data_IF_203138106244
#
_entry.id   IF_203138106244
#
_cell.length_a   1.000
_cell.length_b   1.000
_cell.length_c   1.000
_cell.angle_alpha   90.00
_cell.angle_beta   90.00
_cell.angle_gamma   90.00
#
_symmetry.space_group_name_H-M   'P 1'
#
loop_
_entity.id
_entity.type
_entity.pdbx_description
1 polymer ?
#
# COMPACT_ATOMS: atom_id res chain seq x y z
N UNK A 1 -29.41 23.85 22.80
CA UNK A 1 -29.08 22.60 23.11
C UNK A 1 -28.55 22.01 22.57
N UNK A 2 -28.48 22.17 21.14
CA UNK A 2 -27.59 21.11 20.09
C UNK A 2 -26.07 21.87 19.64
N UNK A 3 -25.57 22.34 20.35
CA UNK A 3 -24.02 23.03 20.17
C UNK A 3 -23.12 21.88 20.37
N UNK A 4 -23.19 20.71 20.81
CA UNK A 4 -22.11 19.56 21.38
C UNK A 4 -21.66 18.62 20.58
N UNK A 5 -22.43 18.18 19.10
CA UNK A 5 -22.17 17.29 18.32
C UNK A 5 -21.08 17.29 16.90
N UNK A 6 -21.21 18.41 17.00
CA UNK A 6 -20.16 18.64 15.53
C UNK A 6 -18.55 18.80 15.99
N UNK A 7 -18.28 19.16 17.26
CA UNK A 7 -16.63 18.78 17.40
C UNK A 7 -16.04 17.85 17.57
N UNK A 8 -16.75 16.52 17.32
CA UNK A 8 -16.06 15.20 17.38
C UNK A 8 -15.48 15.01 15.88
N UNK A 9 -15.40 15.32 14.79
CA UNK A 9 -15.26 15.12 13.64
C UNK A 9 -13.57 15.55 13.47
N UNK A 10 -12.68 16.09 14.65
CA UNK A 10 -11.52 16.88 14.32
C UNK A 10 -10.86 15.12 14.78
N UNK A 11 -9.79 14.82 13.68
CA UNK A 11 -8.61 14.19 13.57
C UNK A 11 -8.68 12.68 13.92
N UNK A 12 -9.67 11.88 12.98
CA UNK A 12 -9.41 10.23 12.57
C UNK A 12 -7.82 10.23 11.59
N UNK A 13 -7.14 11.33 11.55
CA UNK A 13 -5.64 11.30 11.23
C UNK A 13 -4.61 10.62 11.72
N UNK A 14 -5.22 9.01 12.19
CA UNK A 14 -3.73 8.65 12.96
C UNK A 14 -2.65 8.67 12.00
N UNK A 15 -2.15 9.44 12.05
CA UNK A 15 -0.88 9.26 11.28
C UNK A 15 0.18 8.56 13.00
N UNK A 16 0.15 6.80 12.61
CA UNK A 16 0.34 5.94 13.21
C UNK A 16 2.18 6.27 13.23
N UNK A 17 2.32 6.88 14.20
CA UNK A 17 3.94 6.81 14.88
C UNK A 17 4.69 5.80 15.35
N UNK A 18 4.17 4.64 14.98
CA UNK A 18 4.74 3.21 14.94
C UNK A 18 5.72 2.76 13.55
N UNK A 19 6.68 3.37 13.75
CA UNK A 19 8.01 3.21 12.61
C UNK A 19 7.86 1.79 12.02
N UNK A 20 7.67 0.92 12.68
CA UNK A 20 7.32 -0.87 12.50
C UNK A 20 6.08 -1.17 11.98
N UNK A 21 5.12 -0.45 11.95
CA UNK A 21 3.82 -0.81 11.68
C UNK A 21 4.11 -0.48 10.08
N UNK A 22 3.42 -1.94 8.97
CA UNK A 22 2.94 -1.13 7.68
C UNK A 22 1.84 -0.65 7.34
N UNK A 23 1.81 0.63 6.43
CA UNK A 23 0.46 1.36 6.42
C UNK A 23 -0.72 0.60 6.03
N UNK A 24 -2.18 1.17 6.34
CA UNK A 24 -3.18 -0.36 6.17
C UNK A 24 -3.04 0.26 4.91
N UNK A 25 -3.65 -1.09 4.18
CA UNK A 25 -3.71 -1.76 2.57
C UNK A 25 -4.55 -0.87 2.40
N UNK A 26 -4.24 0.14 0.93
CA UNK A 26 -4.87 0.80 0.09
C UNK A 26 -6.66 0.17 -0.37
N UNK A 27 -7.68 0.72 -0.04
CA UNK A 27 -9.17 0.20 -0.23
C UNK A 27 -9.17 -0.07 -1.65
N UNK A 28 -8.68 0.84 -2.50
CA UNK A 28 -8.84 1.18 -4.02
C UNK A 28 -8.72 -0.22 -4.78
N UNK A 29 -7.77 -1.21 -4.74
CA UNK A 29 -6.98 -2.40 -5.04
C UNK A 29 -5.46 -1.44 -5.93
N UNK A 30 -4.91 -0.82 -5.28
CA UNK A 30 -3.85 -0.41 -5.52
C UNK A 30 -2.58 -0.88 -4.58
N UNK A 31 -1.76 -1.71 -5.59
CA UNK A 31 -0.76 -2.54 -4.97
C UNK A 31 -0.15 -1.61 -3.54
N UNK A 32 0.90 -2.33 -2.50
CA UNK A 32 1.31 -1.40 -1.46
C UNK A 32 2.52 -2.15 -1.94
N UNK A 33 3.76 -1.37 -1.16
CA UNK A 33 5.47 -1.48 -0.72
C UNK A 33 5.35 -2.47 0.40
N UNK A 34 6.42 -3.52 0.25
CA UNK A 34 6.24 -4.00 1.65
C UNK A 34 8.20 -4.57 1.44
N UNK A 35 8.91 -4.03 2.56
CA UNK A 35 10.21 -3.88 2.64
C UNK A 35 10.30 -5.58 3.70
N UNK A 36 11.22 -6.72 2.68
CA UNK A 36 11.68 -8.04 3.23
C UNK A 36 12.55 -7.75 4.01
N UNK A 37 11.85 -8.46 5.78
CA UNK A 37 13.14 -8.20 6.54
C UNK A 37 14.39 -8.96 7.12
N UNK A 38 14.17 -9.77 5.93
CA UNK A 38 15.36 -10.73 5.67
C UNK A 38 16.30 -10.09 4.41
N UNK A 39 15.89 -10.03 3.47
CA UNK A 39 16.95 -9.31 2.51
C UNK A 39 17.17 -8.02 2.52
N UNK A 40 16.28 -7.14 2.77
CA UNK A 40 15.93 -6.01 3.10
C UNK A 40 15.56 -5.51 1.62
N UNK A 41 15.02 -6.17 0.52
CA UNK A 41 14.63 -5.89 -0.65
C UNK A 41 13.05 -5.30 -0.80
N UNK A 42 13.11 -4.29 -1.53
CA UNK A 42 11.33 -3.67 -1.82
C UNK A 42 10.98 -4.56 -2.97
N UNK A 43 9.27 -4.88 -2.43
CA UNK A 43 8.32 -5.41 -2.82
C UNK A 43 7.31 -4.88 -3.45
N UNK A 44 6.49 -4.91 -4.35
CA UNK A 44 5.17 -4.93 -4.52
C UNK A 44 4.35 -5.80 -3.97
N UNK A 45 3.41 -5.35 -3.74
CA UNK A 45 2.32 -6.84 -2.70
C UNK A 45 1.15 -6.63 -3.02
N UNK A 46 0.62 -7.45 -3.81
CA UNK A 46 -0.93 -8.01 -3.82
C UNK A 46 -2.06 -7.22 -2.72
N UNK A 47 -2.71 -6.36 -2.79
CA UNK A 47 -3.42 -5.71 -1.84
C UNK A 47 -4.49 -6.32 -1.23
N UNK A 48 -4.95 -7.37 -2.03
CA UNK A 48 -5.90 -8.58 -1.87
C UNK A 48 -5.43 -9.99 -0.92
N UNK A 49 -4.26 -10.36 -0.96
CA UNK A 49 -3.56 -11.64 -0.85
C UNK A 49 -2.04 -11.34 0.14
N UNK A 50 -1.63 -9.95 0.24
CA UNK A 50 -0.48 -9.58 0.68
C UNK A 50 0.52 -10.69 -0.16
N UNK A 51 0.52 -10.76 -1.25
CA UNK A 51 1.75 -11.44 -1.58
C UNK A 51 2.45 -10.95 -2.51
N UNK A 52 3.69 -11.03 -2.45
CA UNK A 52 4.94 -10.28 -3.47
C UNK A 52 4.88 -10.89 -4.89
N UNK A 53 4.41 -9.87 -5.42
CA UNK A 53 4.38 -9.87 -6.87
C UNK A 53 5.50 -9.62 -7.67
N UNK A 54 6.27 -8.32 -7.46
CA UNK A 54 7.29 -7.77 -8.42
C UNK A 54 8.19 -7.19 -7.89
N UNK A 55 9.81 -7.55 -7.76
CA UNK A 55 10.47 -6.57 -7.17
C UNK A 55 10.85 -5.70 -7.77
N UNK A 56 11.33 -4.32 -6.67
CA UNK A 56 11.51 -3.01 -7.35
C UNK A 56 12.67 -2.39 -6.35
N UNK A 57 13.99 -1.82 -7.11
CA UNK A 57 14.59 -0.96 -7.07
C UNK A 57 14.09 0.69 -6.52
N UNK A 58 14.92 1.25 -5.40
CA UNK A 58 14.84 2.80 -5.35
C UNK A 58 14.80 3.26 -6.06
N UNK A 59 15.77 3.50 -7.51
CA UNK A 59 15.10 4.33 -8.66
C UNK A 59 13.77 3.79 -9.47
N UNK A 60 13.07 2.81 -8.95
CA UNK A 60 12.29 2.07 -9.53
C UNK A 60 10.48 3.09 -9.92
N UNK A 61 10.15 3.42 -10.78
CA UNK A 61 9.04 4.01 -11.36
C UNK A 61 8.01 3.87 -12.23
N UNK A 62 6.98 3.25 -11.94
CA UNK A 62 5.91 2.52 -12.49
C UNK A 62 4.61 3.55 -12.75
N UNK A 63 4.31 3.60 -14.17
CA UNK A 63 2.94 4.45 -14.07
C UNK A 63 1.73 3.27 -14.40
N UNK A 64 0.68 3.68 -13.92
CA UNK A 64 -0.31 3.22 -15.02
C UNK A 64 -0.29 1.47 -15.04
N UNK A 65 0.36 0.70 -14.42
CA UNK A 65 0.65 -0.69 -14.92
C UNK A 65 -0.49 -1.29 -13.71
N UNK A 66 -1.31 -2.42 -14.54
CA UNK A 66 -2.28 -3.41 -14.31
C UNK A 66 -1.26 -4.86 -14.44
N UNK A 67 -1.58 -5.26 -13.22
CA UNK A 67 -1.05 -6.56 -12.94
C UNK A 67 -1.47 -7.87 -12.09
N UNK A 68 -1.60 -8.95 -12.49
CA UNK A 68 -2.01 -9.89 -12.29
C UNK A 68 -1.46 -10.26 -11.61
N UNK A 69 -2.14 -10.98 -10.14
CA UNK A 69 -1.39 -11.72 -9.07
C UNK A 69 -1.13 -12.89 -9.17
N UNK A 70 0.09 -13.07 -8.99
CA UNK A 70 0.81 -14.48 -9.30
C UNK A 70 0.29 -15.24 -8.18
N UNK A 71 -0.20 -15.45 -7.56
CA UNK A 71 -0.83 -15.97 -6.06
C UNK A 71 -2.14 -17.06 -6.56
N UNK A 72 -1.56 -18.37 -6.72
CA UNK A 72 -2.59 -19.16 -7.15
C UNK A 72 -4.37 -18.69 -6.77
N UNK A 73 -4.28 -18.85 -5.49
CA UNK A 73 -5.73 -18.55 -5.10
C UNK A 73 -6.12 -17.01 -5.68
N UNK A 74 -5.38 -15.76 -5.47
CA UNK A 74 -6.32 -14.85 -5.90
C UNK A 74 -6.19 -14.22 -6.80
N UNK A 75 -5.46 -14.34 -7.94
CA UNK A 75 -5.06 -14.11 -9.16
C UNK A 75 -5.81 -13.05 -9.74
N UNK A 76 -6.67 -11.97 -9.08
CA UNK A 76 -6.92 -10.88 -9.02
C UNK A 76 -5.94 -9.99 -9.57
N UNK A 77 -6.58 -9.01 -10.58
CA UNK A 77 -5.53 -8.12 -11.30
C UNK A 77 -5.34 -6.68 -10.15
N UNK A 78 -4.69 -5.72 -10.19
CA UNK A 78 -4.46 -4.64 -9.13
C UNK A 78 -3.94 -3.64 -9.88
N UNK A 79 -3.56 -2.30 -9.35
CA UNK A 79 -2.84 -1.34 -9.72
C UNK A 79 -1.35 -0.83 -9.35
N UNK A 80 -0.86 -0.79 -10.23
CA UNK A 80 0.64 0.19 -9.31
C UNK A 80 0.88 1.19 -10.23
N UNK A 81 0.87 2.28 -9.15
CA UNK A 81 1.71 3.62 -9.48
C UNK A 81 2.39 3.60 -8.36
N UNK A 82 3.87 3.61 -9.23
CA UNK A 82 5.31 3.93 -8.37
C UNK A 82 5.79 5.28 -8.85
N UNK A 83 6.45 6.04 -7.79
CA UNK A 83 7.76 7.07 -7.71
C UNK A 83 9.19 6.94 -7.00
N UNK A 84 10.06 6.72 -7.64
CA UNK A 84 10.85 6.87 -7.05
C UNK A 84 10.81 5.67 -5.59
N UNK A 85 10.28 4.39 -6.31
CA UNK A 85 10.50 3.54 -5.31
C UNK A 85 9.10 3.32 -4.04
N UNK A 86 8.26 4.52 -4.39
CA UNK A 86 7.21 4.75 -3.64
C UNK A 86 5.82 4.61 -3.86
N UNK A 87 4.75 3.94 -3.83
CA UNK A 87 3.72 4.24 -3.99
C UNK A 87 2.96 5.54 -4.06
N UNK A 88 2.47 6.34 -5.47
CA UNK A 88 1.54 7.22 -5.48
C UNK A 88 0.59 7.19 -5.80
N UNK A 89 -0.62 7.64 -5.27
CA UNK A 89 -2.14 8.09 -5.15
C UNK A 89 -2.89 8.49 -6.44
#
# INVERSE_FOLDING_TARGET
>A
MTEIIEDMAHEMVGESDFPYMNKPIPPNGQAYIQRDYKTGDLWVCCPYCSKKNLKIKDNTSISDLELKCKGSNCKKNFFVNLKEGKVIE
#
